data_IF_796768391724
#
_entry.id   IF_796768391724
#
_cell.length_a   1.000
_cell.length_b   1.000
_cell.length_c   1.000
_cell.angle_alpha   90.00
_cell.angle_beta   90.00
_cell.angle_gamma   90.00
#
_symmetry.space_group_name_H-M   'P 1'
#
loop_
_entity.id
_entity.type
_entity.pdbx_description
1 polymer ?
#
# COMPACT_ATOMS: atom_id res chain seq x y z
N UNK A 1 -25.95 23.45 1.89
CA UNK A 1 -25.12 22.19 1.22
C UNK A 1 -24.03 22.35 2.43
N UNK A 2 -24.22 21.28 3.05
CA UNK A 2 -22.66 20.74 3.95
C UNK A 2 -21.60 20.79 2.94
N UNK A 3 -20.51 21.61 3.81
CA UNK A 3 -19.35 21.62 2.03
C UNK A 3 -18.56 20.51 3.01
N UNK A 4 -18.96 19.40 1.52
CA UNK A 4 -17.57 18.27 2.47
C UNK A 4 -16.14 18.17 2.21
N UNK A 5 -15.66 18.09 3.40
CA UNK A 5 -14.23 18.99 3.63
C UNK A 5 -13.70 17.51 2.99
N UNK A 6 -12.95 17.92 1.56
CA UNK A 6 -12.06 16.99 0.94
C UNK A 6 -10.69 16.98 1.23
N UNK A 7 -10.40 16.05 1.57
CA UNK A 7 -9.15 15.70 2.03
C UNK A 7 -7.71 16.18 1.33
N UNK A 8 -6.55 16.74 2.25
CA UNK A 8 -5.49 17.86 1.99
C UNK A 8 -4.55 16.87 0.93
N UNK A 9 -3.85 17.61 0.28
CA UNK A 9 -2.99 16.67 -0.76
C UNK A 9 -1.85 16.12 0.18
N UNK A 10 -1.45 16.57 1.43
CA UNK A 10 -0.40 16.31 2.04
C UNK A 10 -0.81 14.97 3.02
N UNK A 11 -2.13 14.79 3.34
CA UNK A 11 -3.09 13.78 4.25
C UNK A 11 -2.76 12.14 3.04
N UNK A 12 -2.92 12.31 2.01
CA UNK A 12 -2.98 11.39 0.67
C UNK A 12 -0.74 10.75 0.37
N UNK A 13 -0.47 11.73 0.60
CA UNK A 13 1.13 11.67 0.94
C UNK A 13 1.42 10.76 2.03
N UNK A 14 1.62 11.28 3.25
CA UNK A 14 1.62 10.33 4.28
C UNK A 14 0.82 9.72 4.03
N UNK A 15 -0.84 9.42 3.90
CA UNK A 15 -1.03 8.13 4.14
C UNK A 15 -0.45 6.95 3.07
N UNK A 16 0.04 7.09 1.80
CA UNK A 16 0.92 6.47 1.07
C UNK A 16 2.13 6.06 1.30
N UNK A 17 3.36 6.84 2.18
CA UNK A 17 4.34 6.99 2.40
C UNK A 17 3.66 5.72 3.95
N UNK A 18 2.68 6.07 4.70
CA UNK A 18 2.54 4.99 6.07
C UNK A 18 2.22 3.27 5.37
N UNK A 19 1.50 3.73 4.13
CA UNK A 19 1.22 2.30 3.70
C UNK A 19 2.42 1.60 3.45
N UNK A 20 3.51 2.53 2.41
CA UNK A 20 4.23 1.69 2.41
C UNK A 20 5.63 1.01 2.96
N UNK A 21 5.63 1.90 4.72
CA UNK A 21 6.47 1.71 5.88
C UNK A 21 5.45 -0.10 5.94
N UNK A 22 4.53 0.01 6.12
CA UNK A 22 3.77 -1.25 6.71
C UNK A 22 3.88 -2.61 5.45
N UNK A 23 3.40 -2.19 4.50
CA UNK A 23 3.99 -3.29 3.34
C UNK A 23 5.02 -3.57 3.03
N UNK A 24 6.26 -2.90 3.29
CA UNK A 24 7.89 -3.11 3.30
C UNK A 24 7.62 -4.02 4.09
N UNK A 25 7.39 -3.72 5.73
CA UNK A 25 8.04 -4.00 7.23
C UNK A 25 7.04 -6.13 6.65
N UNK A 26 5.95 -6.14 6.09
CA UNK A 26 5.41 -7.27 5.51
C UNK A 26 6.08 -8.14 5.02
N UNK A 27 6.72 -7.26 3.76
CA UNK A 27 7.47 -8.30 3.18
C UNK A 27 8.96 -9.17 3.46
N UNK A 28 9.11 -8.13 3.95
CA UNK A 28 10.86 -7.98 4.85
C UNK A 28 10.22 -9.57 5.68
N UNK A 29 9.38 -9.75 7.02
CA UNK A 29 8.58 -10.22 7.66
C UNK A 29 8.70 -11.71 6.97
N UNK A 30 7.31 -11.53 5.72
CA UNK A 30 7.08 -12.52 5.17
C UNK A 30 8.14 -13.68 4.24
N UNK A 31 9.06 -12.58 3.50
CA UNK A 31 10.09 -13.17 2.70
C UNK A 31 11.05 -14.40 3.93
N UNK A 32 11.54 -13.42 5.19
CA UNK A 32 12.22 -14.09 5.88
C UNK A 32 11.84 -15.67 6.57
N UNK A 33 10.45 -15.02 6.87
CA UNK A 33 9.91 -16.59 7.58
C UNK A 33 9.80 -17.50 6.46
N UNK A 34 9.33 -17.03 5.27
CA UNK A 34 9.57 -18.32 4.18
C UNK A 34 10.91 -18.81 3.88
N UNK A 35 12.30 -17.85 3.28
CA UNK A 35 13.43 -18.47 3.50
C UNK A 35 14.10 -18.94 4.58
N UNK A 36 13.69 -19.04 5.41
CA UNK A 36 14.38 -19.52 6.95
C UNK A 36 13.05 -20.85 6.80
N UNK A 37 12.06 -21.45 6.59
CA UNK A 37 11.79 -22.45 6.69
C UNK A 37 11.99 -23.55 5.56
N UNK A 38 13.21 -22.98 4.58
CA UNK A 38 13.18 -23.52 3.49
C UNK A 38 14.95 -23.77 3.51
N UNK A 39 15.66 -23.87 4.73
CA UNK A 39 16.67 -23.40 4.76
C UNK A 39 17.75 -22.72 3.85
N UNK A 40 17.43 -21.64 3.32
CA UNK A 40 17.89 -20.59 2.24
C UNK A 40 17.78 -19.27 2.87
N UNK A 41 18.32 -18.43 3.83
CA UNK A 41 18.29 -17.47 4.59
C UNK A 41 19.37 -16.44 3.34
N UNK A 42 18.61 -16.40 2.37
CA UNK A 42 19.18 -15.34 1.53
C UNK A 42 18.17 -14.03 1.22
N UNK A 43 18.45 -12.47 1.77
CA UNK A 43 17.92 -11.47 1.75
C UNK A 43 18.39 -10.73 0.16
N UNK A 44 19.01 -11.06 -0.21
CA UNK A 44 20.36 -10.13 -1.01
C UNK A 44 19.30 -9.46 -2.06
N UNK A 45 18.56 -11.09 -2.69
CA UNK A 45 17.49 -10.33 -4.16
C UNK A 45 16.47 -9.74 -3.46
N UNK A 46 15.74 -9.59 -2.46
CA UNK A 46 14.45 -8.99 -1.96
C UNK A 46 14.48 -7.54 -1.74
N UNK A 47 15.80 -6.99 -1.82
CA UNK A 47 16.77 -5.06 -1.40
C UNK A 47 16.34 -4.81 -3.01
N UNK A 48 16.73 -5.34 -3.57
CA UNK A 48 16.76 -5.09 -4.82
C UNK A 48 15.13 -5.01 -5.90
N UNK A 49 14.45 -6.10 -5.68
CA UNK A 49 13.30 -5.65 -6.62
C UNK A 49 12.15 -4.73 -4.99
N UNK A 50 12.52 -4.66 -4.10
CA UNK A 50 11.61 -4.23 -2.95
C UNK A 50 11.79 -2.29 -3.43
N UNK A 51 13.13 -1.96 -3.77
CA UNK A 51 13.28 -0.92 -3.32
C UNK A 51 12.91 0.20 -5.28
N UNK A 52 12.72 -0.94 -6.18
CA UNK A 52 12.74 -0.46 -7.39
C UNK A 52 10.84 -0.37 -7.23
N UNK A 53 10.57 -1.27 -6.61
CA UNK A 53 8.84 -1.07 -6.49
C UNK A 53 8.02 -0.19 -5.57
N UNK A 54 8.75 -0.13 -4.62
CA UNK A 54 8.58 1.38 -3.50
C UNK A 54 8.26 2.27 -4.18
N UNK A 55 9.12 2.77 -5.44
CA UNK A 55 9.07 4.20 -6.09
C UNK A 55 7.83 4.25 -6.56
N UNK A 56 7.85 3.30 -7.39
CA UNK A 56 6.92 3.46 -8.77
C UNK A 56 4.86 2.91 -8.28
N UNK A 57 5.12 1.99 -6.66
CA UNK A 57 4.16 1.79 -6.31
C UNK A 57 3.43 3.49 -5.08
N UNK A 58 4.25 4.11 -4.54
CA UNK A 58 4.12 5.26 -3.78
C UNK A 58 2.94 6.15 -4.85
N UNK A 59 4.08 6.56 -6.43
CA UNK A 59 3.51 7.00 -6.83
C UNK A 59 2.13 6.85 -7.46
N UNK A 60 1.82 5.17 -8.06
CA UNK A 60 0.69 4.51 -8.27
C UNK A 60 -0.61 4.65 -7.02
N UNK A 61 -0.24 4.74 -6.07
CA UNK A 61 -0.85 4.86 -4.98
C UNK A 61 -1.17 6.42 -4.82
N UNK A 62 -0.66 7.13 -4.53
CA UNK A 62 -0.69 8.62 -4.91
C UNK A 62 -2.21 9.23 -6.04
N UNK A 63 -1.92 8.55 -7.28
CA UNK A 63 -2.84 9.10 -7.95
C UNK A 63 -4.22 7.98 -8.10
N UNK A 64 -4.03 6.60 -7.41
CA UNK A 64 -5.25 5.80 -6.72
C UNK A 64 -5.91 6.76 -5.88
N UNK A 65 -5.26 6.86 -4.69
CA UNK A 65 -6.11 8.13 -3.66
C UNK A 65 -6.73 9.31 -4.55
N UNK A 66 -6.12 9.95 -5.48
CA UNK A 66 -6.78 11.23 -5.93
C UNK A 66 -7.56 10.70 -6.92
N UNK A 67 -7.68 10.00 -7.76
CA UNK A 67 -8.65 9.26 -8.40
C UNK A 67 -9.69 8.76 -7.31
N UNK A 68 -9.75 8.06 -6.28
CA UNK A 68 -10.85 8.16 -5.48
C UNK A 68 -11.89 9.14 -4.62
N UNK A 69 -10.66 10.43 -4.55
CA UNK A 69 -11.45 11.72 -4.04
C UNK A 69 -12.26 12.58 -5.08
N UNK A 70 -11.56 12.32 -6.53
CA UNK A 70 -12.37 12.64 -7.48
C UNK A 70 -13.79 12.28 -7.52
N UNK A 71 -13.50 10.74 -7.69
CA UNK A 71 -14.69 10.14 -8.08
C UNK A 71 -15.81 9.97 -6.85
N UNK A 72 -15.42 9.88 -5.50
CA UNK A 72 -16.41 9.69 -4.68
C UNK A 72 -16.89 11.56 -3.65
N UNK A 73 -16.02 12.75 -4.23
CA UNK A 73 -16.43 13.51 -3.87
C UNK A 73 -15.94 14.09 -2.61
N UNK A 74 -15.90 13.13 -1.84
CA UNK A 74 -15.33 12.89 -0.29
C UNK A 74 -14.59 12.18 -0.44
N UNK A 75 -13.97 11.90 1.36
CA UNK A 75 -12.86 10.44 1.65
C UNK A 75 -14.47 9.39 1.79
N UNK A 76 -13.77 8.53 1.20
CA UNK A 76 -14.27 6.89 1.74
C UNK A 76 -14.50 7.21 3.11
N UNK A 77 -15.72 7.15 4.03
CA UNK A 77 -16.02 6.70 5.52
C UNK A 77 -16.45 4.97 5.61
N UNK A 78 -17.45 4.66 4.81
CA UNK A 78 -18.62 3.88 4.52
C UNK A 78 -17.43 1.98 4.61
N UNK A 79 -17.87 1.49 5.23
CA UNK A 79 -17.30 0.41 5.00
C UNK A 79 -17.01 -0.47 3.57
N UNK A 80 -18.27 -0.43 3.04
CA UNK A 80 -18.42 -1.00 1.25
C UNK A 80 -17.77 0.13 0.75
N UNK A 81 -17.13 1.18 0.65
CA UNK A 81 -16.12 2.61 -0.31
C UNK A 81 -14.90 1.85 0.33
N UNK A 82 -14.62 1.43 1.46
CA UNK A 82 -12.95 1.18 1.93
C UNK A 82 -12.59 -0.23 1.41
N UNK A 83 -14.06 -0.70 1.33
CA UNK A 83 -13.80 -2.85 0.49
C UNK A 83 -13.20 -2.22 -0.66
N UNK A 84 -14.22 -1.39 -1.70
CA UNK A 84 -14.37 -1.62 -2.71
C UNK A 84 -12.76 -0.68 -3.57
N UNK A 85 -12.46 0.46 -2.59
CA UNK A 85 -11.26 1.22 -2.81
C UNK A 85 -10.11 0.27 -2.43
N UNK A 86 -9.73 -0.10 -1.37
CA UNK A 86 -9.25 -1.79 -1.16
C UNK A 86 -8.93 -2.64 -2.02
N UNK A 87 -10.15 -3.24 -3.08
CA UNK A 87 -9.95 -4.12 -3.88
C UNK A 87 -9.60 -3.38 -5.26
N UNK A 88 -10.24 -2.30 -5.45
CA UNK A 88 -9.29 -1.67 -6.65
C UNK A 88 -8.35 -1.50 -6.34
N UNK A 89 -7.51 -0.97 -4.77
CA UNK A 89 -5.48 -0.74 -4.82
C UNK A 89 -5.05 -2.16 -5.00
N UNK A 90 -5.41 -3.32 -5.04
CA UNK A 90 -5.38 -4.37 -4.90
C UNK A 90 -4.88 -5.30 -6.29
N UNK A 91 -6.32 -5.04 -7.16
CA UNK A 91 -5.80 -5.23 -8.85
C UNK A 91 -5.09 -4.48 -9.14
N UNK A 92 -5.10 -2.88 -8.75
CA UNK A 92 -3.49 -2.32 -9.59
C UNK A 92 -2.12 -2.32 -9.05
N UNK A 93 -1.65 -2.74 -7.60
CA UNK A 93 -0.64 -3.40 -6.89
C UNK A 93 -0.06 -4.47 -7.76
N UNK A 94 -1.19 -5.60 -7.97
CA UNK A 94 -0.79 -7.03 -8.50
C UNK A 94 -0.20 -6.68 -10.07
N UNK A 95 -1.29 -6.30 -10.51
CA UNK A 95 -1.01 -5.70 -11.95
C UNK A 95 0.73 -5.07 -12.06
N UNK A 96 0.55 -4.00 -11.45
CA UNK A 96 2.01 -3.59 -11.28
C UNK A 96 3.14 -4.06 -10.97
N UNK A 97 2.67 -5.08 -10.08
CA UNK A 97 3.91 -6.51 -10.16
C UNK A 97 3.86 -7.35 -10.73
N UNK A 98 2.76 -7.77 -11.59
CA UNK A 98 3.02 -8.73 -12.80
C UNK A 98 3.94 -8.39 -14.20
N UNK A 99 3.62 -7.14 -14.34
CA UNK A 99 4.39 -6.13 -15.45
C UNK A 99 5.84 -6.17 -15.10
N UNK A 100 5.86 -5.44 -13.90
CA UNK A 100 7.49 -5.32 -13.35
C UNK A 100 8.72 -6.70 -12.99
N UNK A 101 7.75 -7.76 -12.97
CA UNK A 101 8.49 -8.87 -12.78
C UNK A 101 8.34 -9.69 -14.03
N UNK A 102 7.42 -9.45 -14.91
CA UNK A 102 7.37 -9.85 -16.29
C UNK A 102 8.80 -9.72 -16.90
N UNK A 103 9.20 -8.15 -16.82
CA UNK A 103 10.17 -7.19 -17.46
C UNK A 103 11.58 -8.01 -16.94
N UNK A 104 11.23 -8.43 -15.64
CA UNK A 104 12.87 -8.55 -14.93
C UNK A 104 12.75 -9.80 -14.39
N UNK A 105 12.06 -10.93 -14.29
CA UNK A 105 12.56 -12.27 -14.03
C UNK A 105 11.94 -12.69 -15.08
N UNK A 106 13.07 -13.64 -15.92
CA UNK A 106 13.00 -14.49 -17.03
C UNK A 106 12.74 -15.87 -16.22
N UNK A 107 12.33 -16.00 -14.73
CA UNK A 107 12.11 -17.29 -14.38
C UNK A 107 11.16 -17.30 -13.42
N UNK A 108 10.53 -18.20 -13.07
CA UNK A 108 9.85 -18.22 -12.01
C UNK A 108 10.53 -18.86 -10.93
N UNK A 109 10.13 -19.33 -9.70
CA UNK A 109 10.65 -20.08 -8.77
C UNK A 109 9.82 -20.60 -7.93
N UNK A 110 9.58 -21.88 -7.49
CA UNK A 110 7.91 -22.22 -6.55
C UNK A 110 8.37 -21.41 -5.21
N UNK A 111 9.04 -21.22 -4.76
CA UNK A 111 9.07 -20.21 -3.40
C UNK A 111 8.69 -18.78 -3.66
N UNK A 112 8.86 -18.41 -4.65
CA UNK A 112 8.61 -17.27 -5.11
C UNK A 112 7.19 -16.91 -5.70
N UNK A 113 6.60 -17.78 -6.06
CA UNK A 113 5.01 -18.37 -6.05
C UNK A 113 4.22 -18.53 -4.66
N UNK A 114 4.91 -19.12 -3.49
CA UNK A 114 4.61 -18.92 -2.50
C UNK A 114 4.79 -17.82 -1.40
N UNK A 115 5.42 -16.64 -1.64
CA UNK A 115 5.69 -15.38 -0.91
C UNK A 115 4.88 -14.32 -1.69
N UNK A 116 4.66 -14.47 -3.14
CA UNK A 116 3.56 -13.68 -3.84
C UNK A 116 2.40 -13.82 -3.42
N UNK A 117 1.97 -15.32 -2.91
CA UNK A 117 0.25 -15.47 -2.92
C UNK A 117 0.02 -15.39 -1.44
N UNK A 118 1.38 -15.52 0.07
CA UNK A 118 0.91 -14.95 1.13
C UNK A 118 0.81 -13.62 1.16
N UNK A 119 2.27 -12.81 0.41
CA UNK A 119 1.68 -11.26 0.36
C UNK A 119 0.48 -10.58 -0.12
N UNK A 120 -0.11 -11.50 -0.53
CA UNK A 120 -1.87 -11.03 -1.66
C UNK A 120 -2.52 -11.10 -0.54
N UNK A 121 -2.44 -11.86 0.37
CA UNK A 121 -3.56 -12.23 1.30
C UNK A 121 -3.09 -11.06 2.37
N UNK A 122 -2.43 -11.18 2.92
CA UNK A 122 -1.96 -10.71 4.50
C UNK A 122 -1.59 -8.72 4.00
N UNK A 123 -1.34 -8.58 2.86
CA UNK A 123 -1.28 -6.99 2.45
C UNK A 123 -2.66 -6.54 2.44
N UNK A 124 -3.55 -7.49 1.90
CA UNK A 124 -5.43 -7.07 1.64
C UNK A 124 -5.93 -6.69 2.73
N UNK A 125 -5.17 -7.67 3.57
CA UNK A 125 -5.75 -7.21 5.72
C UNK A 125 -5.55 -6.34 5.67
N UNK A 126 -4.00 -6.36 5.47
CA UNK A 126 -3.78 -4.90 6.24
C UNK A 126 -4.47 -3.75 5.66
N UNK A 127 -3.96 -3.48 4.66
CA UNK A 127 -4.71 -2.39 3.39
C UNK A 127 -5.95 -1.79 4.15
N UNK A 128 -6.93 -2.87 4.27
CA UNK A 128 -8.43 -2.42 4.49
C UNK A 128 -8.17 -2.19 6.05
N UNK A 129 -7.36 -2.95 6.99
CA UNK A 129 -7.04 -2.21 8.39
C UNK A 129 -6.80 -1.00 8.40
N UNK A 130 -5.39 -0.92 7.61
CA UNK A 130 -5.21 0.63 7.45
C UNK A 130 -5.91 1.93 7.00
N UNK A 131 -6.36 1.66 6.29
CA UNK A 131 -7.48 2.67 5.87
C UNK A 131 -8.87 2.89 6.67
N UNK A 132 -9.18 1.80 7.89
CA UNK A 132 -9.40 1.76 8.81
C UNK A 132 -9.52 3.04 9.74
N UNK A 133 -7.89 2.68 10.29
CA UNK A 133 -7.19 3.29 11.59
C UNK A 133 -7.10 4.53 10.90
N UNK A 134 -7.04 5.21 9.48
CA UNK A 134 -6.68 6.40 9.13
C UNK A 134 -7.94 7.36 9.22
N UNK A 135 -9.17 6.41 9.26
CA UNK A 135 -10.53 7.23 9.39
C UNK A 135 -10.83 7.71 10.77
N UNK A 136 -9.96 6.92 11.92
CA UNK A 136 -9.83 7.50 12.99
C UNK A 136 -8.98 8.52 13.43
N UNK A 137 -8.31 8.67 12.52
CA UNK A 137 -7.36 9.95 12.90
C UNK A 137 -8.03 11.10 12.15
N UNK A 138 -8.33 12.60 13.35
CA UNK A 138 -9.31 13.70 12.74
C UNK A 138 -8.71 14.47 11.44
N UNK A 139 -9.54 14.65 10.82
CA UNK A 139 -9.80 15.56 9.31
C UNK A 139 -9.38 17.39 9.84
N UNK A 140 -8.11 17.26 10.04
CA UNK A 140 -7.44 18.92 10.67
C UNK A 140 -6.14 18.50 11.87
N UNK A 141 -6.08 17.63 12.18
CA UNK A 141 -4.98 17.67 13.57
C UNK A 141 -3.31 17.61 12.63
N UNK A 142 -3.31 16.50 11.90
CA UNK A 142 -1.86 16.25 10.94
C UNK A 142 -1.62 18.30 10.58
N UNK A 143 -2.43 18.87 10.02
CA UNK A 143 -2.35 20.08 9.04
C UNK A 143 -1.72 20.88 10.44
N UNK A 144 -2.32 20.77 11.55
CA UNK A 144 -2.04 22.01 12.80
C UNK A 144 -0.93 21.41 13.20
N UNK A 145 -0.60 20.40 13.32
CA UNK A 145 1.00 19.57 14.31
C UNK A 145 2.19 20.49 13.23
N UNK A 146 2.26 19.61 11.78
CA UNK A 146 3.11 20.39 10.99
C UNK A 146 2.96 21.74 10.42
N UNK A 147 1.58 22.33 10.28
CA UNK A 147 1.44 24.04 9.99
C UNK A 147 1.31 24.13 11.57
N UNK A 148 2.18 24.41 12.08
CA UNK A 148 2.27 25.48 13.36
C UNK A 148 2.03 26.99 13.40
N UNK A 149 0.49 26.81 12.74
CA UNK A 149 0.40 28.89 12.59
C UNK A 149 -0.14 28.67 13.84
N UNK A 150 0.60 29.94 14.48
CA UNK A 150 0.51 30.67 16.03
C UNK A 150 -1.05 31.84 14.87
#
# INVERSE_FOLDING_TARGET
>A
MKAYKTSSHLRSILKGISWRIIATADTIVIVFLITCLFDNCNLDNAFKIGLSEFFFKLFIYYLHERLWLKILKHQAKSTTEILKKSISWRFIATLTTFIISGIILESFNEIALYIALTELITKFLLYYLHEKLWLKLPLGRIRNFFLHKR
#
